data_IF_653078661814
#
_entry.id   IF_653078661814
#
_cell.length_a   1.000
_cell.length_b   1.000
_cell.length_c   1.000
_cell.angle_alpha   90.00
_cell.angle_beta   90.00
_cell.angle_gamma   90.00
#
_symmetry.space_group_name_H-M   'P 1'
#
loop_
_entity.id
_entity.type
_entity.pdbx_description
1 polymer ?
#
# COMPACT_ATOMS: atom_id res chain seq x y z
N UNK A 1 -47.44 -16.59 10.52
CA UNK A 1 -46.07 -17.13 9.54
C UNK A 1 -45.11 -15.57 9.80
N UNK A 2 -44.16 -16.08 10.87
CA UNK A 2 -42.80 -15.25 11.50
C UNK A 2 -42.27 -14.89 10.58
N UNK A 3 -42.13 -13.79 9.87
CA UNK A 3 -40.92 -13.56 8.96
C UNK A 3 -39.79 -12.99 10.22
N UNK A 4 -38.72 -13.60 9.76
CA UNK A 4 -37.20 -13.98 10.47
C UNK A 4 -36.53 -12.82 9.33
N UNK A 5 -35.68 -11.63 9.99
CA UNK A 5 -35.31 -10.47 9.37
C UNK A 5 -33.68 -11.58 8.77
N UNK A 6 -33.56 -11.34 7.89
CA UNK A 6 -32.92 -12.57 6.76
C UNK A 6 -31.81 -11.12 7.09
N UNK A 7 -30.74 -11.87 7.75
CA UNK A 7 -29.48 -11.31 8.45
C UNK A 7 -28.42 -11.30 6.88
N UNK A 8 -28.41 -9.65 6.53
CA UNK A 8 -27.35 -9.62 5.23
C UNK A 8 -26.46 -9.35 5.97
N UNK A 9 -25.59 -10.74 5.82
CA UNK A 9 -23.99 -10.77 5.95
C UNK A 9 -23.25 -9.72 5.44
N UNK A 10 -23.36 -8.79 5.99
CA UNK A 10 -21.95 -7.34 6.12
C UNK A 10 -20.54 -8.19 5.16
N UNK A 11 -20.64 -7.68 3.81
CA UNK A 11 -19.29 -8.04 3.07
C UNK A 11 -18.36 -8.29 4.00
N UNK A 12 -17.32 -9.09 3.99
CA UNK A 12 -15.92 -8.94 4.65
C UNK A 12 -14.94 -7.59 4.29
N UNK A 13 -14.75 -6.96 5.43
CA UNK A 13 -13.72 -5.47 5.43
C UNK A 13 -12.35 -6.07 4.51
N UNK A 14 -12.23 -5.46 3.67
CA UNK A 14 -10.84 -5.38 3.43
C UNK A 14 -9.58 -5.22 3.88
N UNK A 15 -9.99 -3.86 5.08
CA UNK A 15 -8.97 -4.22 6.42
C UNK A 15 -9.85 -4.24 7.64
N UNK A 16 -9.23 -4.98 8.50
CA UNK A 16 -10.45 -5.19 9.95
C UNK A 16 -8.81 -4.95 11.13
N UNK A 17 -8.75 -3.89 11.51
CA UNK A 17 -8.29 -3.39 12.56
C UNK A 17 -8.64 -3.85 13.85
N UNK A 18 -8.72 -4.46 14.63
CA UNK A 18 -9.62 -4.64 16.09
C UNK A 18 -8.65 -5.13 17.30
N UNK A 19 -9.41 -3.89 18.08
CA UNK A 19 -8.65 -3.72 19.27
C UNK A 19 -7.43 -3.49 19.65
N UNK A 20 -6.35 -2.99 18.32
CA UNK A 20 -5.10 -3.18 18.37
C UNK A 20 -4.21 -2.04 19.82
N UNK A 21 -3.58 -2.70 20.34
CA UNK A 21 -2.50 -2.03 21.16
C UNK A 21 -0.88 -2.44 20.53
N UNK A 22 0.12 -1.11 20.57
CA UNK A 22 1.37 -1.38 20.35
C UNK A 22 2.08 -0.24 20.63
N UNK A 23 3.28 -1.24 21.30
CA UNK A 23 3.95 -0.37 22.25
C UNK A 23 5.48 -0.04 21.08
N UNK A 24 6.03 0.91 21.76
CA UNK A 24 6.90 1.74 20.98
C UNK A 24 8.26 1.98 22.40
N UNK A 25 9.16 1.19 22.29
CA UNK A 25 10.33 1.13 23.88
C UNK A 25 9.46 1.08 24.79
N UNK A 26 8.89 0.40 24.94
CA UNK A 26 7.61 -0.14 26.08
C UNK A 26 6.73 0.72 26.44
N UNK A 27 6.74 2.04 25.68
CA UNK A 27 5.61 2.61 25.65
C UNK A 27 4.45 2.71 25.10
N UNK A 28 3.25 2.58 25.19
CA UNK A 28 1.59 2.58 23.96
C UNK A 28 1.60 3.43 23.34
N UNK A 29 1.77 3.60 22.43
CA UNK A 29 1.56 4.61 21.21
C UNK A 29 0.13 4.59 20.61
N UNK A 30 -0.44 3.07 20.69
CA UNK A 30 -1.76 2.99 19.71
C UNK A 30 -2.30 2.36 21.30
N UNK A 31 -3.23 2.78 21.53
CA UNK A 31 -4.50 2.08 22.46
C UNK A 31 -5.64 1.89 22.06
N UNK A 32 -6.18 0.95 22.47
CA UNK A 32 -7.14 0.05 21.85
C UNK A 32 -8.01 0.57 20.65
N UNK A 33 -7.23 0.58 19.18
CA UNK A 33 -7.24 1.24 18.02
C UNK A 33 -8.18 0.46 17.24
N UNK A 34 -9.30 0.56 16.70
CA UNK A 34 -10.21 -0.16 15.96
C UNK A 34 -10.58 0.51 14.78
N UNK A 35 -10.37 0.00 13.85
CA UNK A 35 -10.98 0.64 12.02
C UNK A 35 -11.15 -0.43 10.99
N UNK A 36 -12.22 -0.24 10.43
CA UNK A 36 -12.81 -0.78 9.50
C UNK A 36 -12.34 -0.98 8.21
N UNK A 37 -11.96 -1.31 7.07
CA UNK A 37 -11.96 -0.41 5.60
C UNK A 37 -12.74 -1.19 4.53
N UNK A 38 -13.94 -0.95 3.70
CA UNK A 38 -14.51 -1.42 2.76
C UNK A 38 -13.45 -1.69 1.12
N UNK A 39 -13.71 -2.96 0.40
CA UNK A 39 -13.08 -2.43 -0.68
C UNK A 39 -13.76 -1.12 -1.27
N UNK A 40 -12.98 -0.71 -2.23
CA UNK A 40 -12.89 0.63 -2.71
C UNK A 40 -13.35 1.88 -1.85
N UNK A 41 -12.78 1.51 -0.38
CA UNK A 41 -12.90 2.64 0.49
C UNK A 41 -11.71 3.71 0.62
N UNK A 42 -11.75 5.03 0.13
CA UNK A 42 -10.62 5.72 0.38
C UNK A 42 -10.99 5.87 1.86
N UNK A 43 -9.73 6.05 3.47
CA UNK A 43 -9.81 6.27 4.35
C UNK A 43 -8.13 7.12 4.43
N UNK A 44 -8.84 8.21 4.89
CA UNK A 44 -7.59 9.54 5.68
C UNK A 44 -7.64 9.15 7.01
N UNK A 45 -6.10 9.50 7.31
CA UNK A 45 -5.66 9.32 8.66
C UNK A 45 -5.18 10.56 9.04
N UNK A 46 -5.70 11.96 9.88
CA UNK A 46 -5.21 12.53 9.95
C UNK A 46 -4.38 12.89 11.83
N UNK A 47 -3.91 13.46 12.06
CA UNK A 47 -3.59 14.03 13.12
C UNK A 47 -1.69 14.73 13.66
N UNK A 48 -1.32 15.24 14.72
CA UNK A 48 -0.13 15.95 15.00
C UNK A 48 0.93 14.78 14.61
N UNK A 49 2.05 15.11 14.26
CA UNK A 49 3.33 14.73 14.17
C UNK A 49 3.74 13.74 15.32
N UNK A 50 3.66 12.35 15.44
CA UNK A 50 4.22 11.74 16.72
C UNK A 50 2.73 10.93 17.94
N UNK A 51 1.51 11.48 16.93
CA UNK A 51 0.24 11.07 16.91
C UNK A 51 -0.19 9.52 16.69
N UNK A 52 1.08 8.60 16.74
CA UNK A 52 1.31 6.91 16.00
C UNK A 52 0.52 6.36 14.52
N UNK A 53 0.29 7.33 14.02
CA UNK A 53 -0.17 7.51 12.36
C UNK A 53 0.42 6.43 11.54
N UNK A 54 2.45 6.39 11.65
CA UNK A 54 3.11 5.86 11.26
C UNK A 54 2.89 4.66 11.85
N UNK A 55 2.73 4.20 13.09
CA UNK A 55 2.92 3.37 13.84
C UNK A 55 1.58 2.70 13.62
N UNK A 56 0.85 3.04 13.27
CA UNK A 56 -0.33 2.45 12.77
C UNK A 56 -0.22 1.67 11.21
N UNK A 57 0.11 2.67 10.44
CA UNK A 57 0.82 1.36 8.99
C UNK A 57 1.77 0.63 9.14
N UNK A 58 2.68 1.05 9.79
CA UNK A 58 3.70 -0.31 10.66
C UNK A 58 2.87 -1.53 11.36
N UNK A 59 1.76 -1.38 11.79
CA UNK A 59 0.94 -2.44 12.55
C UNK A 59 0.39 -3.22 11.39
N UNK A 60 -0.45 -2.36 10.36
CA UNK A 60 -1.21 -3.12 9.38
C UNK A 60 0.36 -3.93 8.11
N UNK A 61 1.05 -3.29 8.30
CA UNK A 61 2.00 -3.92 7.56
C UNK A 61 2.57 -5.17 7.87
N UNK A 62 2.47 -5.15 9.25
CA UNK A 62 2.70 -6.32 10.10
C UNK A 62 4.50 -5.81 10.70
N UNK A 63 4.89 -5.25 9.92
CA UNK A 63 6.73 -4.78 10.50
C UNK A 63 6.46 -4.21 11.81
N UNK A 64 5.46 -3.92 13.16
CA UNK A 64 5.26 -3.98 14.38
C UNK A 64 4.21 -4.81 14.58
N UNK A 65 4.93 -5.31 15.48
CA UNK A 65 3.88 -6.08 16.52
C UNK A 65 2.76 -5.54 17.21
N UNK A 66 1.43 -6.14 17.20
CA UNK A 66 0.40 -5.73 18.47
C UNK A 66 1.18 -6.23 19.62
N UNK A 67 0.78 -5.73 20.86
CA UNK A 67 0.58 -6.28 22.08
C UNK A 67 -0.29 -7.00 22.50
N UNK A 68 -1.43 -6.20 22.05
CA UNK A 68 -3.03 -6.97 21.38
C UNK A 68 -3.69 -6.72 20.43
N UNK A 69 -4.80 -7.40 20.51
CA UNK A 69 -5.77 -7.35 19.49
C UNK A 69 -5.69 -7.86 18.50
N UNK A 70 -6.24 -7.76 16.70
CA UNK A 70 -5.52 -8.06 15.67
C UNK A 70 -5.48 -7.29 14.48
N UNK A 71 -5.15 -7.42 13.47
CA UNK A 71 -5.24 -7.01 12.26
C UNK A 71 -5.39 -8.17 10.99
N UNK A 72 -6.35 -8.13 10.39
CA UNK A 72 -6.54 -8.63 8.87
C UNK A 72 -6.70 -8.29 8.01
N UNK A 73 -5.82 -8.58 6.94
CA UNK A 73 -5.84 -7.81 5.41
C UNK A 73 -6.89 -8.87 4.85
N UNK A 74 -8.10 -8.74 3.74
CA UNK A 74 -8.79 -9.93 3.13
C UNK A 74 -8.87 -10.93 3.90
N UNK A 75 -9.62 -10.90 5.48
CA UNK A 75 -9.20 -11.77 6.27
C UNK A 75 -8.03 -12.85 6.83
N UNK A 76 -7.06 -12.49 6.69
CA UNK A 76 -5.75 -13.04 6.62
C UNK A 76 -4.38 -11.77 7.48
N UNK A 77 -3.93 -12.84 8.11
CA UNK A 77 -2.72 -12.07 9.00
C UNK A 77 -1.80 -11.65 8.21
N UNK A 78 -1.57 -9.92 8.47
CA UNK A 78 -0.55 -9.36 7.94
C UNK A 78 1.00 -10.18 7.74
N UNK A 79 1.58 -10.03 6.57
CA UNK A 79 2.85 -10.67 6.21
C UNK A 79 2.28 -12.24 5.87
N UNK A 80 1.25 -13.06 6.06
CA UNK A 80 1.19 -14.11 5.46
C UNK A 80 1.19 -14.53 3.68
N UNK A 81 0.86 -15.45 3.70
CA UNK A 81 0.92 -16.22 2.35
C UNK A 81 -0.30 -15.60 1.44
N UNK A 82 -1.56 -15.53 2.13
CA UNK A 82 -2.71 -14.52 1.77
C UNK A 82 -2.38 -13.50 2.02
N UNK A 83 -1.13 -12.70 2.13
CA UNK A 83 -1.34 -11.35 2.11
C UNK A 83 0.20 -10.44 0.59
N UNK A 84 0.36 -11.79 0.50
CA UNK A 84 1.65 -11.66 -0.43
C UNK A 84 1.24 -10.96 -1.94
N UNK A 85 1.65 -9.67 -2.17
CA UNK A 85 1.43 -8.89 -3.06
C UNK A 85 -0.03 -8.57 -3.39
N UNK A 86 -0.79 -8.40 -2.30
CA UNK A 86 -2.24 -7.76 -2.41
C UNK A 86 -2.26 -6.34 -1.80
N UNK A 87 -1.08 -5.68 -1.21
CA UNK A 87 -0.71 -4.59 -0.20
C UNK A 87 0.16 -4.12 -1.09
N UNK A 88 0.31 -2.79 -1.03
CA UNK A 88 1.17 -1.85 -2.33
C UNK A 88 1.74 -0.59 -1.13
N UNK A 89 2.66 -0.18 -0.67
CA UNK A 89 2.91 0.89 0.06
C UNK A 89 3.82 2.11 -0.60
N UNK A 90 2.97 3.31 -0.27
CA UNK A 90 4.02 4.19 -0.68
C UNK A 90 4.46 5.01 0.84
N UNK A 91 5.57 5.02 0.86
CA UNK A 91 6.28 5.51 2.30
C UNK A 91 6.49 7.20 1.54
N UNK A 92 6.71 8.17 2.68
CA UNK A 92 6.51 9.86 2.46
C UNK A 92 8.27 9.72 1.95
N UNK A 93 9.16 8.78 2.22
CA UNK A 93 10.64 8.70 1.42
C UNK A 93 10.72 8.09 0.77
N UNK A 94 9.71 7.50 0.01
CA UNK A 94 9.89 6.79 -1.13
C UNK A 94 10.26 7.46 -2.53
N UNK A 95 10.02 9.13 -2.58
CA UNK A 95 10.16 9.61 -3.49
C UNK A 95 11.19 9.86 -3.50
N UNK A 96 12.56 9.63 -2.53
CA UNK A 96 13.73 10.27 -1.84
C UNK A 96 14.84 9.11 -2.70
N UNK A 97 15.09 9.31 -4.02
CA UNK A 97 15.69 8.14 -5.01
C UNK A 97 17.41 8.45 -4.70
N UNK A 98 18.35 7.59 -4.94
CA UNK A 98 19.94 8.41 -4.63
C UNK A 98 20.20 8.71 -5.79
N UNK A 99 20.63 10.01 -5.86
CA UNK A 99 21.19 10.84 -7.07
C UNK A 99 22.07 9.70 -8.30
N UNK A 100 22.39 8.54 -7.26
CA UNK A 100 23.49 7.59 -8.45
C UNK A 100 22.66 7.10 -9.00
N UNK A 101 21.69 6.94 -8.60
CA UNK A 101 20.64 5.59 -9.12
C UNK A 101 19.64 6.71 -10.59
N UNK A 102 20.54 6.06 -11.69
CA UNK A 102 19.43 6.37 -13.25
C UNK A 102 18.43 5.23 -14.12
N UNK A 103 17.27 6.00 -13.12
CA UNK A 103 16.34 5.54 -13.65
C UNK A 103 15.35 5.96 -14.43
N UNK A 104 14.70 5.85 -15.68
CA UNK A 104 13.43 6.34 -16.42
C UNK A 104 12.20 6.33 -15.35
N UNK A 105 11.18 7.47 -15.65
CA UNK A 105 10.01 7.16 -14.73
C UNK A 105 9.49 5.76 -15.55
N UNK A 106 9.53 5.21 -16.78
CA UNK A 106 9.08 3.92 -16.91
C UNK A 106 9.57 2.41 -16.25
N UNK A 107 11.17 2.79 -16.18
CA UNK A 107 11.75 1.74 -15.35
C UNK A 107 11.02 1.72 -13.94
N UNK A 108 11.17 3.05 -13.54
CA UNK A 108 10.66 3.10 -11.59
C UNK A 108 9.13 2.34 -11.71
N UNK A 109 8.35 2.69 -12.73
CA UNK A 109 7.04 2.62 -11.96
C UNK A 109 7.12 0.68 -12.65
N UNK A 110 8.15 0.21 -13.69
CA UNK A 110 8.19 -1.13 -14.21
C UNK A 110 8.40 -1.99 -12.91
N UNK A 111 9.58 -1.49 -12.13
CA UNK A 111 9.84 -2.21 -10.50
C UNK A 111 8.39 -2.17 -9.95
N UNK A 112 7.37 -1.82 -9.93
CA UNK A 112 5.79 -2.12 -8.95
C UNK A 112 5.21 -3.82 -9.30
N UNK A 113 5.82 -3.95 -10.50
CA UNK A 113 5.25 -5.11 -11.22
C UNK A 113 6.29 -6.28 -11.06
N UNK A 114 7.38 -6.48 -10.59
CA UNK A 114 8.12 -7.34 -9.67
C UNK A 114 7.59 -8.27 -8.31
N UNK A 115 7.31 -8.81 -8.33
CA UNK A 115 6.38 -9.79 -7.24
C UNK A 115 7.31 -11.10 -7.13
N UNK A 116 7.05 -12.05 -6.13
CA UNK A 116 7.64 -12.98 -5.96
C UNK A 116 7.43 -14.32 -6.85
N UNK A 117 6.17 -13.93 -7.48
CA UNK A 117 6.10 -15.12 -8.36
C UNK A 117 6.64 -14.52 -9.86
N UNK A 118 7.06 -13.17 -10.22
CA UNK A 118 6.96 -13.07 -11.48
C UNK A 118 8.56 -12.56 -11.51
N UNK A 119 9.44 -12.85 -10.39
CA UNK A 119 11.01 -12.70 -10.63
C UNK A 119 11.77 -13.17 -11.56
N UNK A 120 11.45 -14.37 -12.10
CA UNK A 120 11.86 -15.08 -12.86
C UNK A 120 11.63 -15.09 -14.38
N UNK A 121 11.05 -13.98 -14.71
CA UNK A 121 10.13 -13.29 -16.16
C UNK A 121 11.15 -12.24 -16.50
N UNK A 122 11.88 -12.19 -17.17
CA UNK A 122 12.61 -11.23 -17.74
C UNK A 122 12.18 -10.07 -18.15
N UNK A 123 12.17 -8.79 -17.79
CA UNK A 123 11.03 -7.38 -18.03
C UNK A 123 10.89 -7.57 -19.68
N UNK A 124 11.07 -8.07 -20.46
CA UNK A 124 11.04 -8.29 -21.77
C UNK A 124 9.45 -8.66 -22.30
N UNK A 125 8.79 -9.55 -21.43
CA UNK A 125 7.92 -10.45 -21.92
C UNK A 125 6.70 -10.01 -20.71
N UNK A 126 6.71 -9.07 -19.94
CA UNK A 126 6.10 -8.41 -18.83
C UNK A 126 5.13 -7.58 -19.78
N UNK A 127 3.91 -7.66 -19.42
CA UNK A 127 2.94 -6.45 -20.44
C UNK A 127 3.12 -5.06 -19.61
N UNK A 128 3.24 -4.32 -21.15
CA UNK A 128 3.84 -2.84 -20.63
C UNK A 128 2.36 -2.32 -20.33
N UNK A 129 0.56 -2.41 -20.59
CA UNK A 129 0.02 -2.33 -20.28
C UNK A 129 -0.12 -1.54 -18.93
N UNK A 130 -0.41 -2.22 -18.25
CA UNK A 130 -0.21 -1.85 -16.62
C UNK A 130 0.68 -0.76 -16.30
N UNK A 131 1.67 -1.03 -16.71
CA UNK A 131 2.75 0.42 -16.81
C UNK A 131 2.33 1.58 -17.53
N UNK A 132 2.20 1.58 -18.52
CA UNK A 132 1.54 2.71 -19.05
C UNK A 132 0.17 3.76 -18.89
N UNK A 133 -0.76 2.86 -18.56
CA UNK A 133 -1.91 2.81 -17.85
C UNK A 133 -1.66 3.49 -16.49
N UNK A 134 -0.55 3.04 -15.47
CA UNK A 134 -0.40 4.06 -14.35
C UNK A 134 0.33 5.19 -14.87
N UNK A 135 1.18 5.13 -15.23
CA UNK A 135 2.17 6.90 -15.72
C UNK A 135 0.80 7.70 -16.07
N UNK A 136 0.00 7.09 -17.15
CA UNK A 136 -1.24 7.99 -17.42
C UNK A 136 -2.42 8.79 -16.19
N UNK A 137 -2.28 7.62 -15.52
CA UNK A 137 -3.41 8.10 -13.98
C UNK A 137 -2.54 8.91 -13.22
N UNK A 138 -1.72 9.17 -13.15
CA UNK A 138 -0.94 10.46 -12.65
C UNK A 138 -0.13 11.68 -13.48
N UNK A 139 -0.43 11.66 -14.84
CA UNK A 139 -0.38 12.51 -15.82
C UNK A 139 1.32 12.39 -15.65
N UNK A 140 1.82 11.76 -16.21
CA UNK A 140 3.59 11.70 -16.37
C UNK A 140 3.76 11.01 -17.88
N UNK A 141 2.79 11.15 -18.70
CA UNK A 141 3.02 10.41 -19.65
C UNK A 141 4.12 11.56 -20.66
N UNK A 142 4.15 12.35 -21.00
CA UNK A 142 5.53 12.56 -21.05
C UNK A 142 6.91 12.79 -20.63
N UNK A 143 6.86 12.53 -19.49
CA UNK A 143 8.29 12.17 -18.52
C UNK A 143 8.12 10.44 -18.94
N UNK A 144 7.39 10.10 -18.78
CA UNK A 144 8.28 8.37 -18.82
C UNK A 144 9.36 7.51 -19.23
N UNK A 145 9.89 8.41 -20.39
CA UNK A 145 11.27 8.20 -20.35
C UNK A 145 12.45 9.18 -19.83
N UNK A 146 12.03 10.17 -19.25
CA UNK A 146 12.85 11.18 -18.68
C UNK A 146 13.25 10.41 -17.23
N UNK A 147 14.94 10.65 -16.91
CA UNK A 147 15.52 10.23 -15.75
C UNK A 147 14.76 11.25 -14.69
N UNK A 148 14.26 10.21 -13.56
CA UNK A 148 13.31 10.51 -12.32
C UNK A 148 14.30 11.36 -11.45
N UNK A 149 15.69 11.52 -11.62
CA UNK A 149 16.31 12.67 -10.68
C UNK A 149 16.05 13.99 -11.15
N UNK A 150 15.28 14.11 -12.64
CA UNK A 150 15.10 15.66 -13.20
C UNK A 150 13.50 15.73 -12.95
N UNK A 151 13.05 15.22 -12.07
CA UNK A 151 11.75 15.21 -12.05
C UNK A 151 11.38 16.56 -10.89
N UNK A 152 10.74 17.56 -10.55
CA UNK A 152 10.26 17.79 -9.68
C UNK A 152 9.62 17.10 -8.36
N UNK A 153 9.68 17.58 -7.36
CA UNK A 153 9.65 16.81 -6.08
C UNK A 153 7.94 16.07 -6.46
N UNK A 154 6.82 17.05 -6.48
CA UNK A 154 5.91 16.32 -6.85
C UNK A 154 5.59 15.19 -8.17
N UNK A 155 6.36 15.52 -9.03
CA UNK A 155 6.61 14.71 -10.11
C UNK A 155 6.82 13.03 -9.77
N UNK A 156 8.06 13.09 -8.67
CA UNK A 156 8.63 11.90 -7.84
C UNK A 156 7.54 11.38 -7.68
N UNK A 157 6.95 12.20 -6.46
CA UNK A 157 6.04 11.27 -5.77
C UNK A 157 4.69 10.46 -6.62
N UNK A 158 4.10 11.57 -7.60
CA UNK A 158 2.87 10.58 -8.67
C UNK A 158 4.01 9.92 -9.13
N UNK A 159 5.37 9.58 -9.80
CA UNK A 159 5.73 8.29 -10.53
C UNK A 159 5.99 7.14 -9.13
N UNK A 160 6.55 7.50 -7.81
CA UNK A 160 6.32 6.59 -7.30
C UNK A 160 5.08 5.69 -6.65
N UNK A 161 4.14 6.66 -7.00
CA UNK A 161 2.07 6.14 -7.02
C UNK A 161 2.06 5.22 -8.00
N UNK A 162 2.44 6.10 -9.33
CA UNK A 162 2.81 4.91 -9.92
C UNK A 162 2.72 3.85 -10.53
N UNK A 163 3.93 3.43 -9.72
CA UNK A 163 4.64 2.67 -9.49
C UNK A 163 3.90 1.40 -8.46
N UNK A 164 3.73 1.98 -7.62
CA UNK A 164 2.27 1.30 -6.98
C UNK A 164 1.03 0.82 -7.48
N UNK A 165 0.42 1.58 -7.90
CA UNK A 165 -0.63 1.33 -8.98
C UNK A 165 -0.21 0.06 -10.04
N UNK A 166 0.86 -0.09 -10.30
CA UNK A 166 1.60 -0.90 -11.60
C UNK A 166 1.73 -1.91 -10.78
N UNK A 167 1.67 -2.59 -9.75
CA UNK A 167 1.51 -3.19 -9.04
C UNK A 167 0.73 -4.06 -8.38
N UNK A 168 -0.77 -3.51 -9.20
CA UNK A 168 -2.16 -4.62 -9.15
C UNK A 168 -2.25 -4.53 -7.64
N UNK A 169 -2.13 -4.01 -6.50
CA UNK A 169 -1.98 -4.35 -5.40
C UNK A 169 -3.80 -3.86 -5.13
N UNK A 170 -4.28 -4.62 -4.29
CA UNK A 170 -5.90 -4.66 -3.92
C UNK A 170 -5.59 -3.29 -3.20
N UNK A 171 -5.05 -3.23 -2.07
CA UNK A 171 -4.89 -2.25 -1.07
C UNK A 171 -3.78 -1.34 -0.96
N UNK A 172 -4.19 -0.50 -0.97
CA UNK A 172 -2.82 0.91 -1.41
C UNK A 172 -2.23 1.45 -0.22
N UNK A 173 -1.68 1.54 0.81
CA UNK A 173 -1.56 2.59 1.95
C UNK A 173 0.13 3.56 2.03
#
# INVERSE_FOLDING_TARGET
>A
MSHEPVEVEEPQPHLLVDNITVLRGGIPVLKNVSLKVRRGEFLGIVGPNGGGKSTLVGAILGVLKCQSGSILINGHKPMSSGVKGTVAWVSQSAANIPKNVRLTVRELVSLGMLNSKNWFVPAFFKPTTNVDEAIATVGLEDYASRDVNRLSGGQRQRAVIARALASEAEFLL
#
